data_IF_361423411274
#
_entry.id   IF_361423411274
#
_cell.length_a   1.000
_cell.length_b   1.000
_cell.length_c   1.000
_cell.angle_alpha   90.00
_cell.angle_beta   90.00
_cell.angle_gamma   90.00
#
_symmetry.space_group_name_H-M   'P 1'
#
loop_
_entity.id
_entity.type
_entity.pdbx_description
1 polymer ?
#
# COMPACT_ATOMS: atom_id res chain seq x y z
N UNK A 1 3.31 -14.69 -0.25
CA UNK A 1 3.52 -16.08 -0.38
C UNK A 1 1.56 -16.37 0.51
N UNK A 2 1.48 -15.65 1.34
CA UNK A 2 0.31 -15.36 2.18
C UNK A 2 -1.03 -16.41 1.55
N UNK A 3 -1.27 -15.45 0.39
CA UNK A 3 -2.69 -15.77 -0.50
C UNK A 3 -2.11 -16.92 -1.05
N UNK A 4 -1.29 -17.54 -1.35
CA UNK A 4 -1.46 -18.82 -2.13
C UNK A 4 -1.66 -20.01 -0.59
N UNK A 5 -0.73 -19.63 -0.09
CA UNK A 5 -1.37 -20.90 0.95
C UNK A 5 -2.81 -20.87 1.46
N UNK A 6 -3.27 -19.37 1.47
CA UNK A 6 -4.58 -19.07 1.73
C UNK A 6 -5.55 -19.83 0.70
N UNK A 7 -5.61 -20.21 -0.23
CA UNK A 7 -6.01 -20.92 -1.22
C UNK A 7 -5.88 -22.05 -1.88
N UNK A 8 -4.32 -22.78 -1.05
CA UNK A 8 -4.24 -24.21 -0.40
C UNK A 8 -5.13 -24.47 0.02
N UNK A 9 -4.92 -24.31 1.39
CA UNK A 9 -5.95 -24.79 2.51
C UNK A 9 -7.42 -24.51 2.39
N UNK A 10 -7.77 -23.30 1.74
CA UNK A 10 -9.05 -23.13 1.34
C UNK A 10 -9.69 -24.77 0.51
N UNK A 11 -9.11 -24.15 -0.64
CA UNK A 11 -9.86 -25.03 -2.08
C UNK A 11 -9.57 -26.70 -1.46
N UNK A 12 -7.99 -27.07 -0.96
CA UNK A 12 -7.85 -28.62 -0.90
C UNK A 12 -7.83 -29.41 0.51
N UNK A 13 -7.70 -28.33 1.41
CA UNK A 13 -7.55 -28.86 2.72
C UNK A 13 -9.11 -29.00 3.46
N UNK A 14 -10.07 -27.65 3.12
CA UNK A 14 -11.29 -28.08 3.49
C UNK A 14 -12.41 -28.08 2.44
N UNK A 15 -12.33 -27.89 1.67
CA UNK A 15 -13.61 -27.85 0.00
C UNK A 15 -13.02 -29.44 -0.02
N UNK A 16 -11.82 -29.98 -0.52
CA UNK A 16 -11.59 -31.08 -0.76
C UNK A 16 -11.93 -31.04 -2.28
N UNK A 17 -11.56 -29.77 -3.20
CA UNK A 17 -11.76 -29.67 -4.21
C UNK A 17 -10.14 -28.70 -4.79
N UNK A 18 -9.47 -30.05 -6.21
CA UNK A 18 -8.24 -29.11 -6.55
C UNK A 18 -8.31 -27.56 -7.10
N UNK A 19 -7.69 -26.77 -6.80
CA UNK A 19 -7.69 -25.44 -6.89
C UNK A 19 -7.05 -25.32 -8.76
N UNK A 20 -7.23 -24.42 -9.41
CA UNK A 20 -6.87 -24.18 -10.74
C UNK A 20 -5.41 -23.28 -10.47
N UNK A 21 -5.08 -22.68 -9.80
CA UNK A 21 -3.60 -23.05 -9.10
C UNK A 21 -2.54 -23.83 -9.36
N UNK A 22 -2.82 -24.91 -9.54
CA UNK A 22 -2.11 -25.91 -10.21
C UNK A 22 -1.63 -25.75 -11.68
N UNK A 23 -2.86 -25.04 -12.36
CA UNK A 23 -2.65 -24.73 -13.53
C UNK A 23 -1.89 -23.79 -14.39
N UNK A 24 -1.27 -22.89 -13.82
CA UNK A 24 -1.03 -21.69 -13.74
C UNK A 24 0.32 -21.74 -14.34
N UNK A 25 0.94 -22.76 -14.57
CA UNK A 25 2.39 -22.71 -15.01
C UNK A 25 2.43 -22.12 -16.59
N UNK A 26 3.61 -21.67 -17.03
CA UNK A 26 3.99 -21.05 -18.42
C UNK A 26 3.97 -22.37 -19.12
N UNK A 27 4.12 -23.63 -18.60
CA UNK A 27 5.08 -24.58 -19.85
C UNK A 27 3.92 -25.59 -19.75
N UNK A 28 3.06 -26.18 -21.29
CA UNK A 28 1.83 -26.52 -21.66
C UNK A 28 2.09 -28.23 -20.85
N UNK A 29 0.79 -28.67 -20.31
CA UNK A 29 0.76 -29.63 -19.72
C UNK A 29 1.74 -29.87 -18.71
N UNK A 30 2.21 -28.83 -17.79
CA UNK A 30 2.98 -29.04 -16.27
C UNK A 30 1.93 -29.05 -15.38
N UNK A 31 1.65 -29.64 -14.56
CA UNK A 31 0.84 -29.32 -13.68
C UNK A 31 1.73 -28.46 -12.24
N UNK A 32 1.50 -27.52 -11.57
CA UNK A 32 2.22 -26.74 -10.64
C UNK A 32 2.07 -27.79 -8.99
N UNK A 33 3.03 -27.62 -8.25
CA UNK A 33 2.64 -28.59 -7.25
C UNK A 33 2.86 -27.11 -6.40
N UNK A 34 2.45 -27.39 -5.13
CA UNK A 34 1.92 -26.55 -3.83
C UNK A 34 3.83 -27.43 -2.76
N UNK A 35 4.32 -26.09 -2.78
CA UNK A 35 5.56 -26.16 -1.55
C UNK A 35 5.53 -25.80 -0.27
N UNK A 36 6.07 -26.52 0.67
CA UNK A 36 6.44 -26.15 1.82
C UNK A 36 7.92 -26.55 2.13
N UNK A 37 9.01 -25.22 2.53
CA UNK A 37 10.12 -25.61 2.75
C UNK A 37 10.49 -24.34 3.78
N UNK A 38 11.10 -24.43 4.43
CA UNK A 38 12.16 -23.66 5.66
C UNK A 38 13.48 -23.52 5.16
N UNK A 39 13.42 -21.56 5.40
CA UNK A 39 14.21 -21.44 4.69
C UNK A 39 14.97 -20.54 6.32
N UNK A 40 16.61 -20.60 6.14
CA UNK A 40 16.93 -20.10 7.44
C UNK A 40 18.27 -18.68 6.31
N UNK A 41 18.36 -17.72 6.81
CA UNK A 41 19.24 -16.44 6.92
C UNK A 41 19.24 -15.97 7.86
N UNK A 42 20.73 -15.50 7.82
CA UNK A 42 21.10 -14.11 9.07
C UNK A 42 20.11 -13.43 8.84
N UNK A 43 19.87 -12.90 8.27
CA UNK A 43 18.96 -11.46 7.60
C UNK A 43 17.83 -11.82 8.16
N UNK A 44 17.30 -12.70 7.84
CA UNK A 44 15.83 -12.84 7.69
C UNK A 44 15.08 -14.13 8.97
N UNK A 45 16.18 -14.14 9.55
CA UNK A 45 15.90 -15.75 10.25
C UNK A 45 15.33 -16.99 9.97
N UNK A 46 14.66 -17.73 10.83
CA UNK A 46 13.92 -19.08 9.82
C UNK A 46 12.65 -18.27 9.91
N UNK A 47 12.14 -18.87 8.07
CA UNK A 47 10.76 -18.59 7.28
C UNK A 47 10.55 -19.63 6.55
N UNK A 48 9.20 -20.43 7.00
CA UNK A 48 8.44 -20.89 6.61
C UNK A 48 7.88 -20.73 5.24
N UNK A 49 8.35 -20.72 4.17
CA UNK A 49 7.58 -20.13 2.62
C UNK A 49 7.28 -21.28 1.92
N UNK A 50 6.06 -21.13 1.79
CA UNK A 50 4.96 -21.71 1.11
C UNK A 50 4.23 -20.99 -0.12
N UNK A 51 4.71 -21.95 -1.65
CA UNK A 51 3.95 -21.39 -2.83
C UNK A 51 3.83 -22.31 -3.41
N UNK A 52 3.28 -22.01 -4.47
CA UNK A 52 2.90 -22.86 -5.93
C UNK A 52 4.48 -22.59 -6.82
N UNK A 53 4.81 -24.18 -6.68
CA UNK A 53 6.33 -23.99 -8.06
C UNK A 53 5.37 -23.84 -9.52
N UNK A 54 5.64 -22.74 -9.98
CA UNK A 54 5.04 -22.59 -10.99
C UNK A 54 5.94 -22.57 -12.73
N UNK A 55 6.96 -23.45 -12.74
CA UNK A 55 7.83 -23.28 -13.75
C UNK A 55 7.90 -22.41 -14.99
N UNK A 56 8.39 -21.62 -15.27
CA UNK A 56 8.21 -20.57 -16.50
C UNK A 56 7.65 -19.32 -16.36
N UNK A 57 7.41 -19.29 -14.41
CA UNK A 57 7.16 -17.93 -13.89
C UNK A 57 8.17 -17.68 -12.96
N UNK A 58 8.51 -16.16 -12.69
CA UNK A 58 9.07 -15.51 -11.52
C UNK A 58 8.20 -14.95 -10.32
N UNK A 59 7.96 -15.50 -9.30
CA UNK A 59 7.81 -15.24 -7.98
C UNK A 59 8.25 -14.06 -7.27
N UNK A 60 7.73 -12.79 -6.82
CA UNK A 60 8.46 -12.04 -6.07
C UNK A 60 7.73 -11.85 -4.98
N UNK A 61 7.80 -11.74 -3.82
CA UNK A 61 7.32 -11.54 -2.87
C UNK A 61 7.31 -9.79 -2.08
N UNK A 62 7.06 -8.72 -2.75
CA UNK A 62 7.49 -7.79 -2.48
C UNK A 62 7.67 -7.35 -0.69
N UNK A 63 7.30 -7.84 0.44
CA UNK A 63 7.11 -7.31 1.28
C UNK A 63 8.36 -8.17 1.57
N UNK A 64 8.89 -9.21 1.36
CA UNK A 64 10.09 -10.15 1.69
C UNK A 64 11.13 -9.17 1.16
N UNK A 65 11.49 -8.84 -0.17
CA UNK A 65 12.23 -7.84 -0.79
C UNK A 65 12.63 -6.55 -0.30
N UNK A 66 11.60 -5.86 0.46
CA UNK A 66 11.51 -4.42 1.02
C UNK A 66 12.04 -4.65 2.61
N UNK A 67 11.93 -6.27 3.23
CA UNK A 67 12.32 -6.36 4.24
C UNK A 67 13.83 -6.61 4.22
N UNK A 68 15.04 -7.30 3.12
CA UNK A 68 15.52 -7.50 3.04
C UNK A 68 16.79 -6.30 2.98
N UNK A 69 16.30 -5.06 2.02
CA UNK A 69 16.65 -4.11 1.33
C UNK A 69 16.90 -2.78 2.20
N UNK A 70 15.79 -2.98 3.15
CA UNK A 70 15.18 -1.73 3.39
C UNK A 70 15.14 -1.73 5.24
N UNK A 71 15.69 -1.06 6.05
CA UNK A 71 15.57 -1.16 7.60
C UNK A 71 14.27 -0.16 7.85
N UNK A 72 13.42 -0.57 7.87
CA UNK A 72 12.04 0.15 8.41
C UNK A 72 11.49 0.03 9.55
N UNK A 73 10.80 1.13 10.28
CA UNK A 73 10.55 0.85 11.45
C UNK A 73 8.99 -0.07 11.72
N UNK A 74 8.66 -0.14 10.41
CA UNK A 74 6.86 -1.48 10.07
C UNK A 74 7.31 -1.32 8.51
N UNK A 75 6.89 -2.80 8.49
CA UNK A 75 6.83 -3.17 6.95
C UNK A 75 4.77 -3.58 6.64
N UNK A 76 4.75 -2.71 7.55
CA UNK A 76 2.49 -2.42 7.30
C UNK A 76 2.70 -1.61 5.43
N UNK A 77 1.96 -1.50 4.48
CA UNK A 77 1.61 -1.57 3.01
C UNK A 77 1.65 -0.29 3.78
N UNK A 78 0.62 0.72 4.48
CA UNK A 78 0.69 2.06 4.27
C UNK A 78 2.18 2.74 5.00
N UNK A 79 2.72 2.49 5.89
CA UNK A 79 3.86 2.84 6.08
C UNK A 79 4.93 2.46 4.78
N UNK A 80 5.14 1.19 4.49
CA UNK A 80 5.86 1.35 3.35
C UNK A 80 5.60 2.18 2.22
N UNK A 81 4.28 2.33 2.01
CA UNK A 81 3.97 3.27 0.72
C UNK A 81 4.36 4.77 1.54
N UNK A 82 3.39 5.42 2.70
CA UNK A 82 4.17 6.61 3.14
C UNK A 82 6.32 7.07 3.55
N UNK A 83 6.51 5.75 3.12
CA UNK A 83 8.09 6.01 3.09
C UNK A 83 9.12 5.95 1.49
N UNK A 84 8.28 5.28 0.36
CA UNK A 84 8.66 5.54 -0.70
C UNK A 84 7.92 6.65 -1.65
N UNK A 85 6.29 7.05 -1.25
CA UNK A 85 5.69 7.78 -1.92
C UNK A 85 5.07 9.04 -1.57
N UNK A 86 6.16 10.19 -0.84
CA UNK A 86 6.06 11.55 -0.32
C UNK A 86 6.97 12.76 -0.96
N UNK A 87 6.74 13.54 -0.51
CA UNK A 87 7.32 14.66 -0.86
C UNK A 87 7.69 15.71 0.28
N UNK A 88 8.39 16.40 0.21
CA UNK A 88 8.56 18.07 0.87
C UNK A 88 7.48 18.59 0.66
N UNK A 89 7.14 19.51 1.87
CA UNK A 89 6.08 20.77 1.42
C UNK A 89 7.23 21.90 1.30
N UNK A 90 7.09 22.40 0.54
CA UNK A 90 7.57 24.00 0.90
C UNK A 90 7.06 25.32 1.08
N UNK A 91 6.19 25.09 0.99
CA UNK A 91 4.81 26.28 1.02
C UNK A 91 3.45 25.85 1.25
N UNK A 92 2.92 26.58 1.41
CA UNK A 92 1.47 26.72 1.95
C UNK A 92 0.97 27.82 1.50
N UNK A 93 -0.88 27.54 0.62
CA UNK A 93 -1.55 28.84 -0.02
C UNK A 93 -2.73 28.11 0.47
N UNK A 94 -3.63 29.41 1.49
CA UNK A 94 -4.79 29.01 1.71
C UNK A 94 -5.66 29.59 0.80
N UNK A 95 -6.68 28.72 0.26
CA UNK A 95 -7.65 29.39 -1.17
C UNK A 95 -9.33 28.91 -0.08
N UNK A 96 -9.70 29.69 0.50
CA UNK A 96 -10.95 29.37 1.65
C UNK A 96 -11.16 28.27 2.33
N UNK A 97 -11.32 27.18 2.19
CA UNK A 97 -11.69 25.89 2.64
C UNK A 97 -10.81 25.23 1.86
N UNK A 98 -9.79 25.21 1.34
CA UNK A 98 -8.53 24.84 0.62
C UNK A 98 -7.71 25.16 0.33
N UNK A 99 -6.83 24.01 0.62
CA UNK A 99 -5.26 24.48 1.12
C UNK A 99 -4.20 23.88 -0.95
N UNK A 100 -3.62 24.73 -0.96
CA UNK A 100 -2.44 24.84 -2.59
C UNK A 100 -1.34 24.64 -1.69
N UNK A 101 -0.86 23.22 -1.66
CA UNK A 101 0.81 23.25 -1.31
C UNK A 101 2.02 22.69 -2.80
N UNK A 102 2.87 23.46 -2.56
CA UNK A 102 3.75 23.54 -2.83
C UNK A 102 5.00 22.04 -2.78
N UNK A 103 5.50 21.43 -3.75
CA UNK A 103 5.79 20.50 -2.78
C UNK A 103 7.50 20.70 -4.26
N UNK A 104 8.58 19.70 -3.25
CA UNK A 104 9.56 19.51 -3.61
C UNK A 104 9.59 18.53 -5.18
N UNK A 105 8.51 17.74 -4.95
CA UNK A 105 8.33 16.28 -5.59
C UNK A 105 6.51 15.61 -4.80
N UNK A 106 6.45 15.75 -6.46
CA UNK A 106 4.71 14.66 -6.82
C UNK A 106 4.28 13.58 -7.18
N UNK A 107 5.29 12.90 -7.45
CA UNK A 107 6.17 11.29 -8.14
C UNK A 107 4.53 10.24 -7.35
N UNK A 108 4.42 9.78 -8.19
CA UNK A 108 3.59 8.75 -8.27
C UNK A 108 2.15 8.84 -7.51
N UNK A 109 1.75 9.66 -7.27
CA UNK A 109 0.25 10.77 -6.60
C UNK A 109 -0.56 11.12 -7.91
N UNK A 110 -1.57 10.64 -7.73
CA UNK A 110 -2.70 11.43 -8.37
C UNK A 110 -3.99 11.65 -8.38
N UNK A 111 -5.25 12.10 -8.96
CA UNK A 111 -5.98 13.31 -8.92
C UNK A 111 -6.83 12.22 -7.99
N UNK A 112 -7.64 12.57 -6.83
CA UNK A 112 -8.55 11.65 -5.82
C UNK A 112 -7.97 10.41 -5.31
N UNK A 113 -6.66 10.38 -4.68
CA UNK A 113 -5.28 9.56 -3.98
C UNK A 113 -5.77 10.77 -2.66
N UNK A 114 -5.60 10.00 -1.78
CA UNK A 114 -5.47 10.48 -0.22
C UNK A 114 -4.11 10.53 0.33
N UNK A 115 -3.71 11.46 1.28
CA UNK A 115 -2.41 11.88 1.69
C UNK A 115 -2.58 12.22 2.98
N UNK A 116 -1.48 11.75 3.62
CA UNK A 116 -1.03 12.65 5.00
C UNK A 116 -0.37 13.69 4.86
N UNK A 117 -0.55 14.82 5.79
CA UNK A 117 0.63 15.52 5.89
C UNK A 117 1.11 15.42 7.63
N UNK A 118 2.65 15.04 7.62
CA UNK A 118 3.35 14.89 8.38
C UNK A 118 4.46 16.10 9.02
N UNK A 119 4.41 16.43 9.89
CA UNK A 119 5.46 17.35 10.38
C UNK A 119 6.70 16.09 11.13
N UNK A 120 7.45 16.43 10.67
CA UNK A 120 9.01 15.59 11.11
C UNK A 120 10.14 16.79 11.80
N UNK A 121 10.16 16.37 12.51
CA UNK A 121 11.31 17.21 14.04
C UNK A 121 11.88 16.64 14.37
N UNK A 122 13.94 16.37 14.27
CA UNK A 122 14.31 15.77 15.23
C UNK A 122 13.79 14.07 15.34
N UNK A 123 13.94 13.89 13.91
CA UNK A 123 13.49 12.03 14.03
C UNK A 123 12.27 11.52 14.13
N UNK A 124 11.52 12.82 15.05
CA UNK A 124 9.60 12.53 15.34
C UNK A 124 8.95 12.74 14.12
N UNK A 125 8.24 12.11 13.89
CA UNK A 125 7.33 12.40 12.59
C UNK A 125 5.72 12.38 13.16
N UNK A 126 4.70 13.71 13.52
CA UNK A 126 4.03 13.30 14.07
C UNK A 126 2.71 13.80 12.66
N UNK A 127 1.37 13.48 12.40
CA UNK A 127 0.71 13.07 11.60
C UNK A 127 -0.65 14.81 11.94
N UNK A 128 -0.43 15.78 11.00
CA UNK A 128 -1.25 16.57 10.82
C UNK A 128 -2.98 16.30 10.54
N UNK A 129 -3.59 16.18 11.56
CA UNK A 129 -5.00 15.83 11.15
C UNK A 129 -5.13 14.25 10.40
N UNK A 130 -6.02 14.18 9.91
CA UNK A 130 -6.36 12.57 9.83
C UNK A 130 -5.70 12.24 7.90
N UNK A 131 -6.69 12.51 7.05
CA UNK A 131 -6.35 12.29 5.58
C UNK A 131 -6.97 13.58 4.67
N UNK A 132 -6.22 13.75 3.65
CA UNK A 132 -6.65 14.46 2.90
C UNK A 132 -6.59 13.93 1.42
N UNK A 133 -7.93 14.37 1.00
CA UNK A 133 -8.29 13.98 -0.39
C UNK A 133 -7.25 15.53 -1.79
N UNK A 134 -6.66 14.40 -2.83
CA UNK A 134 -6.09 15.46 -3.86
C UNK A 134 -7.26 15.63 -4.82
N UNK A 135 -7.53 16.85 -4.71
CA UNK A 135 -8.91 17.66 -5.92
C UNK A 135 -7.83 17.75 -7.10
N UNK A 136 -6.94 18.57 -7.16
CA UNK A 136 -6.17 18.59 -8.63
C UNK A 136 -4.64 18.58 -8.42
N UNK A 137 -4.09 18.35 -9.41
CA UNK A 137 -2.56 18.25 -9.08
C UNK A 137 -2.09 19.72 -10.25
N UNK A 138 -1.34 20.28 -10.56
CA UNK A 138 -0.18 20.83 -10.97
C UNK A 138 0.81 20.00 -11.16
N UNK A 139 1.96 19.30 -12.41
CA UNK A 139 2.74 18.64 -12.44
C UNK A 139 4.04 19.48 -12.99
N UNK A 140 3.92 20.76 -13.00
CA UNK A 140 5.01 21.54 -14.13
C UNK A 140 4.85 22.55 -12.60
N UNK A 141 4.07 23.00 -11.81
CA UNK A 141 4.04 23.87 -10.69
C UNK A 141 4.55 23.12 -9.31
N UNK A 142 4.17 21.73 -9.82
CA UNK A 142 4.60 20.98 -8.62
C UNK A 142 3.87 21.27 -7.31
N UNK A 143 2.37 21.27 -7.75
CA UNK A 143 1.10 21.58 -6.49
C UNK A 143 0.15 20.37 -6.28
N UNK A 144 -0.34 20.68 -5.36
CA UNK A 144 -1.26 19.50 -4.51
C UNK A 144 -2.36 20.43 -4.59
N UNK A 145 -3.49 20.76 -4.74
CA UNK A 145 -4.65 21.48 -4.35
C UNK A 145 -5.42 20.00 -3.47
N UNK A 146 -5.88 20.36 -2.46
CA UNK A 146 -6.56 19.58 -0.93
C UNK A 146 -7.46 20.25 -0.31
N UNK A 147 -8.51 19.60 0.07
CA UNK A 147 -9.30 20.48 1.00
C UNK A 147 -9.26 19.75 2.42
N UNK A 148 -9.36 20.86 3.52
CA UNK A 148 -8.95 20.79 5.01
C UNK A 148 -9.91 21.57 5.74
N UNK A 149 -10.59 20.64 6.47
CA UNK A 149 -11.30 21.57 7.60
C UNK A 149 -10.22 21.95 8.79
N UNK A 150 -8.92 22.03 8.72
CA UNK A 150 -8.56 22.25 10.00
C UNK A 150 -7.06 23.12 9.29
N UNK A 151 -6.81 24.03 10.27
CA UNK A 151 -5.80 24.96 9.90
C UNK A 151 -4.29 24.57 9.74
N UNK A 152 -3.37 24.84 8.00
CA UNK A 152 -2.29 24.03 7.85
C UNK A 152 -1.79 25.11 8.24
N UNK A 153 -0.73 24.86 8.42
CA UNK A 153 0.49 26.21 8.90
C UNK A 153 1.66 26.21 8.56
N UNK A 154 2.98 26.53 8.15
CA UNK A 154 4.47 26.40 7.64
C UNK A 154 5.03 26.18 8.71
N UNK A 155 5.68 25.13 9.27
CA UNK A 155 6.39 25.37 10.76
C UNK A 155 7.57 26.34 10.75
N UNK A 156 7.80 26.71 12.19
CA UNK A 156 8.83 27.27 11.99
C UNK A 156 9.93 26.35 12.42
N UNK A 157 9.99 24.81 12.80
CA UNK A 157 10.97 24.00 13.17
C UNK A 157 10.47 22.67 12.88
N UNK A 158 11.59 22.10 11.68
CA UNK A 158 11.63 21.07 11.06
C UNK A 158 10.86 21.27 9.87
N UNK A 159 10.74 19.93 9.10
CA UNK A 159 9.71 19.98 7.43
C UNK A 159 8.32 19.57 7.78
N UNK A 160 7.47 19.70 6.67
CA UNK A 160 6.31 19.21 6.40
C UNK A 160 6.63 18.45 4.97
N UNK A 161 5.63 17.13 5.17
CA UNK A 161 5.74 16.57 4.18
C UNK A 161 4.33 15.87 4.11
N UNK A 162 4.43 15.81 2.63
CA UNK A 162 3.11 14.80 2.28
C UNK A 162 3.50 13.34 2.19
N UNK A 163 2.77 12.67 2.34
CA UNK A 163 2.61 11.15 2.09
C UNK A 163 1.53 10.09 1.55
N UNK A 164 1.60 9.15 0.83
CA UNK A 164 0.72 8.66 0.27
C UNK A 164 -0.15 7.88 1.48
N UNK A 165 -1.57 8.09 1.69
CA UNK A 165 -2.45 6.95 2.55
C UNK A 165 -3.13 6.16 1.67
N UNK A 166 -3.06 5.17 2.24
CA UNK A 166 -3.85 3.93 2.44
C UNK A 166 -5.69 4.14 2.34
N UNK A 167 -6.11 3.96 0.78
CA UNK A 167 -7.82 4.10 1.19
C UNK A 167 -8.34 2.94 1.62
N UNK A 168 -8.69 3.24 3.01
CA UNK A 168 -9.27 2.25 3.88
C UNK A 168 -10.38 1.25 3.94
N UNK A 169 -10.38 0.42 3.47
CA UNK A 169 -11.56 -0.09 3.25
C UNK A 169 -11.32 -1.59 4.53
N UNK A 170 -11.90 -0.81 5.76
CA UNK A 170 -11.89 -1.61 7.02
C UNK A 170 -12.64 -2.77 6.77
N UNK A 171 -12.04 -4.00 7.39
CA UNK A 171 -12.69 -5.18 8.05
C UNK A 171 -14.27 -5.34 8.46
N UNK A 172 -14.93 -4.19 8.50
CA UNK A 172 -16.86 -3.93 8.91
C UNK A 172 -16.87 -3.41 7.07
N UNK A 173 -16.43 -2.81 6.55
CA UNK A 173 -16.54 -2.41 5.17
C UNK A 173 -16.50 -3.56 4.03
N UNK A 174 -15.72 -4.69 4.45
CA UNK A 174 -15.29 -5.94 3.80
C UNK A 174 -16.47 -6.49 3.57
N UNK A 175 -17.01 -6.98 5.19
CA UNK A 175 -17.94 -7.84 5.35
C UNK A 175 -19.41 -6.99 4.69
N UNK A 176 -19.21 -5.53 5.07
CA UNK A 176 -20.70 -4.67 4.80
C UNK A 176 -20.96 -5.51 3.03
N UNK A 177 -19.93 -4.36 2.03
CA UNK A 177 -19.61 -5.00 0.80
C UNK A 177 -19.79 -6.38 0.31
N UNK A 178 -19.03 -7.35 0.95
CA UNK A 178 -19.72 -8.92 1.01
C UNK A 178 -21.16 -9.68 0.84
N UNK A 179 -21.69 -8.50 1.42
CA UNK A 179 -23.71 -8.64 1.98
C UNK A 179 -24.03 -7.97 0.77
N UNK A 180 -23.63 -7.06 0.39
CA UNK A 180 -23.94 -6.04 -0.32
C UNK A 180 -24.42 -6.57 -1.80
N UNK A 181 -24.83 -5.81 -2.81
CA UNK A 181 -25.10 -6.11 -4.50
C UNK A 181 -23.57 -6.69 -5.10
N UNK A 182 -23.98 -6.95 -6.48
CA UNK A 182 -22.52 -7.13 -7.17
C UNK A 182 -22.07 -5.88 -7.70
N UNK A 183 -23.16 -4.79 -7.93
CA UNK A 183 -22.58 -3.36 -7.87
C UNK A 183 -22.00 -2.74 -6.57
N UNK A 184 -22.47 -2.73 -5.55
CA UNK A 184 -21.39 -2.23 -4.14
C UNK A 184 -20.24 -2.61 -4.24
N UNK A 185 -20.20 -4.18 -4.36
CA UNK A 185 -18.55 -4.82 -4.61
C UNK A 185 -17.59 -4.21 -5.52
N UNK A 186 -18.30 -4.12 -6.87
CA UNK A 186 -17.51 -3.24 -8.31
C UNK A 186 -17.07 -1.97 -8.13
N UNK A 187 -18.11 -1.05 -7.51
CA UNK A 187 -17.97 0.21 -7.01
C UNK A 187 -16.18 0.38 -5.59
N UNK A 188 -16.31 -1.00 -5.03
CA UNK A 188 -14.98 -0.98 -3.75
C UNK A 188 -14.03 -1.24 -4.83
N UNK A 189 -14.21 -2.30 -5.87
CA UNK A 189 -13.05 -2.57 -6.53
C UNK A 189 -11.91 -2.09 -7.50
N UNK A 190 -12.62 -0.93 -7.84
CA UNK A 190 -12.38 -0.04 -8.38
C UNK A 190 -11.22 1.11 -7.75
#
# INVERSE_FOLDING_TARGET
FFDEKYVYDRCELHLGIKTEMSLISKLKNYECRFRDFKLASSALGENMIKYWDTPGRIHVDLMKDVQKTYNLSSYKLDMVAANFIRGKIVNLEKKKDKYLLYCESINDINENDYIHIEHVKSFVSDNIGTKYLVEKINEKKKTLLIKSDIELKLVDEGYLFWSQAKDDVGPADIFRFQKGSADDRRTVAV
#
